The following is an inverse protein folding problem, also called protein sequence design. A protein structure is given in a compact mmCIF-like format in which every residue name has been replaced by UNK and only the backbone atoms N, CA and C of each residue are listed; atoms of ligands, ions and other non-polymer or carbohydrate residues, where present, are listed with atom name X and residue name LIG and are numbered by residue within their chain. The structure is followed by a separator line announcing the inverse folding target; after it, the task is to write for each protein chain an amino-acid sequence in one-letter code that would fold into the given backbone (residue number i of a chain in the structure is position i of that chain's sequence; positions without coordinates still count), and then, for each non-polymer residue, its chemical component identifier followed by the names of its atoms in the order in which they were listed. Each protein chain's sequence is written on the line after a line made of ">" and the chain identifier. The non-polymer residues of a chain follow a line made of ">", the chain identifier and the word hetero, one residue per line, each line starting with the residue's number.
data_IF_913526174813
#
_entry.id   IF_913526174813
#
_cell.length_a   1.000
_cell.length_b   1.000
_cell.length_c   1.000
_cell.angle_alpha   90.00
_cell.angle_beta   90.00
_cell.angle_gamma   90.00
#
_symmetry.space_group_name_H-M   'P 1'
#
loop_
_entity.id
_entity.type
_entity.pdbx_description
1 polymer ?
#
# COMPACT_ATOMS: atom_id res chain seq x y z
N UNK A 1 -75.36 2.01 19.09
CA UNK A 1 -75.47 0.19 19.67
C UNK A 1 -74.20 0.25 19.60
N UNK A 2 -73.60 -0.72 21.36
CA UNK A 2 -73.77 -1.67 21.76
C UNK A 2 -72.78 -3.12 20.84
N UNK A 3 -72.46 -3.63 21.27
CA UNK A 3 -72.40 -3.63 22.83
C UNK A 3 -70.74 -4.31 22.99
N UNK A 4 -69.98 -4.91 24.43
CA UNK A 4 -68.76 -5.27 24.51
C UNK A 4 -68.20 -6.93 24.53
N UNK A 5 -67.17 -7.32 24.54
CA UNK A 5 -66.51 -8.71 24.15
C UNK A 5 -66.22 -9.58 25.73
N UNK A 6 -65.96 -10.88 25.40
CA UNK A 6 -64.05 -11.35 25.81
C UNK A 6 -64.16 -12.27 25.09
N UNK A 7 -63.21 -13.18 25.82
CA UNK A 7 -62.63 -14.56 25.82
C UNK A 7 -61.15 -14.30 24.58
N UNK A 8 -60.15 -15.48 24.94
CA UNK A 8 -59.77 -16.15 26.14
C UNK A 8 -59.77 -17.54 25.30
N UNK A 9 -58.59 -18.46 25.02
CA UNK A 9 -58.54 -19.60 25.71
C UNK A 9 -56.69 -20.03 25.05
N UNK A 10 -55.87 -20.28 25.89
CA UNK A 10 -55.37 -21.65 26.20
C UNK A 10 -54.35 -22.18 25.04
N UNK A 11 -53.31 -22.16 25.28
CA UNK A 11 -52.00 -22.90 25.18
C UNK A 11 -52.12 -24.84 25.94
N UNK A 12 -51.91 -25.80 25.63
CA UNK A 12 -50.40 -25.90 25.20
C UNK A 12 -49.54 -26.67 24.54
N UNK A 13 -48.22 -27.51 25.12
CA UNK A 13 -47.22 -28.35 24.77
C UNK A 13 -47.93 -29.58 24.58
N UNK A 14 -47.11 -30.36 23.28
CA UNK A 14 -46.56 -31.92 23.81
C UNK A 14 -45.61 -31.70 22.74
N UNK A 15 -44.33 -32.18 23.51
CA UNK A 15 -43.52 -33.17 23.53
C UNK A 15 -43.39 -34.00 22.82
N UNK A 16 -41.51 -34.61 22.75
CA UNK A 16 -40.91 -35.26 21.63
C UNK A 16 -41.39 -37.16 22.02
N UNK A 17 -40.59 -38.11 20.86
CA UNK A 17 -39.72 -38.67 21.63
C UNK A 17 -38.73 -39.11 20.97
N UNK A 18 -37.37 -40.09 21.37
CA UNK A 18 -36.06 -40.33 20.55
C UNK A 18 -36.34 -42.16 19.91
N UNK A 19 -35.73 -42.04 19.13
CA UNK A 19 -35.44 -43.67 18.83
C UNK A 19 -35.86 -44.04 17.52
N UNK A 20 -35.08 -44.80 16.91
CA UNK A 20 -34.28 -45.82 17.23
C UNK A 20 -33.41 -46.50 15.82
N UNK A 21 -32.38 -47.11 16.23
CA UNK A 21 -31.78 -47.95 15.33
C UNK A 21 -32.05 -47.99 13.60
N UNK A 22 -30.90 -47.96 12.72
CA UNK A 22 -29.77 -48.89 12.31
C UNK A 22 -30.01 -50.09 11.67
N UNK A 23 -29.15 -49.66 10.65
CA UNK A 23 -29.14 -51.02 9.38
C UNK A 23 -27.85 -50.96 8.82
N UNK A 24 -27.50 -52.28 8.08
CA UNK A 24 -25.60 -52.56 7.73
C UNK A 24 -25.29 -52.22 6.20
N UNK A 25 -24.18 -51.87 5.88
CA UNK A 25 -23.65 -52.01 4.95
C UNK A 25 -21.91 -52.06 4.90
N UNK A 26 -21.69 -53.47 4.68
CA UNK A 26 -20.27 -54.10 4.91
C UNK A 26 -19.70 -54.03 3.63
N UNK A 27 -18.20 -54.27 4.20
CA UNK A 27 -17.38 -54.98 3.31
C UNK A 27 -15.94 -54.25 2.87
N UNK A 28 -15.23 -54.34 3.93
CA UNK A 28 -13.17 -54.66 3.56
C UNK A 28 -13.17 -54.31 2.44
N UNK A 29 -11.61 -54.23 1.71
CA UNK A 29 -10.70 -54.95 2.30
C UNK A 29 -9.33 -53.64 2.02
N UNK A 30 -8.28 -54.31 2.31
CA UNK A 30 -6.88 -54.31 2.60
C UNK A 30 -6.42 -53.82 0.83
N UNK A 31 -5.15 -52.79 0.98
CA UNK A 31 -3.99 -53.00 0.10
C UNK A 31 -2.96 -51.31 -0.28
N UNK A 32 -1.82 -51.93 0.52
CA UNK A 32 -0.45 -51.77 0.33
C UNK A 32 -0.09 -50.53 -0.49
N UNK A 33 0.89 -49.59 0.22
CA UNK A 33 2.45 -48.91 -0.77
C UNK A 33 2.92 -49.49 -1.59
N UNK A 34 3.20 -49.31 -2.75
CA UNK A 34 4.36 -49.04 -3.59
C UNK A 34 5.17 -48.09 -4.12
N UNK A 35 6.18 -47.51 -4.09
CA UNK A 35 6.96 -46.44 -4.96
C UNK A 35 7.23 -47.30 -6.19
N UNK A 36 7.36 -46.28 -7.68
CA UNK A 36 8.32 -46.72 -8.62
C UNK A 36 9.42 -46.18 -8.25
N UNK A 37 10.56 -47.10 -9.19
CA UNK A 37 11.91 -46.88 -9.27
C UNK A 37 12.47 -46.07 -10.24
N UNK A 38 13.81 -45.50 -9.96
CA UNK A 38 14.66 -44.95 -10.70
C UNK A 38 14.64 -46.03 -11.61
N UNK A 39 14.90 -45.43 -13.16
CA UNK A 39 15.89 -46.07 -14.00
C UNK A 39 16.73 -45.28 -14.74
N UNK A 40 17.49 -45.88 -14.87
CA UNK A 40 19.09 -45.26 -15.12
C UNK A 40 19.27 -45.72 -16.98
N UNK A 41 19.59 -44.67 -17.59
CA UNK A 41 20.21 -45.51 -19.33
C UNK A 41 21.50 -44.52 -19.50
N UNK A 42 22.44 -45.11 -19.88
CA UNK A 42 23.83 -44.60 -20.63
C UNK A 42 23.38 -44.56 -21.68
N UNK A 43 24.06 -43.41 -22.34
CA UNK A 43 24.29 -43.23 -23.66
C UNK A 43 25.87 -42.61 -23.62
N UNK A 44 26.89 -42.66 -24.25
CA UNK A 44 27.90 -42.60 -24.89
C UNK A 44 28.47 -41.12 -25.49
N UNK A 45 29.30 -40.87 -25.14
CA UNK A 45 29.92 -39.67 -25.78
C UNK A 45 30.76 -39.89 -26.97
N UNK A 46 30.42 -39.03 -27.97
CA UNK A 46 31.08 -38.61 -29.40
C UNK A 46 30.93 -37.46 -29.99
N UNK A 47 31.86 -36.87 -30.56
CA UNK A 47 31.75 -36.26 -31.61
C UNK A 47 31.70 -34.33 -31.17
N UNK A 48 32.80 -33.65 -30.92
CA UNK A 48 32.95 -32.54 -31.64
C UNK A 48 32.01 -30.80 -31.91
N UNK A 49 32.38 -29.70 -31.46
CA UNK A 49 31.74 -28.32 -31.22
C UNK A 49 31.03 -28.26 -32.35
N UNK A 50 29.65 -27.48 -31.97
CA UNK A 50 29.15 -26.39 -32.89
C UNK A 50 28.23 -25.40 -31.58
N UNK A 51 28.23 -24.10 -32.02
CA UNK A 51 27.71 -22.51 -31.81
C UNK A 51 26.50 -23.04 -31.26
N UNK A 52 26.72 -22.44 -29.68
CA UNK A 52 25.73 -22.11 -29.10
C UNK A 52 25.77 -21.15 -28.22
N UNK A 53 24.81 -19.66 -28.25
CA UNK A 53 23.66 -19.62 -28.37
C UNK A 53 22.87 -19.23 -27.23
N UNK A 54 22.14 -17.58 -27.53
CA UNK A 54 21.92 -16.83 -26.05
C UNK A 54 20.68 -17.38 -25.78
N UNK A 55 20.71 -18.28 -24.98
CA UNK A 55 19.47 -19.01 -24.32
C UNK A 55 19.53 -19.90 -22.78
N UNK A 56 20.24 -18.75 -22.02
CA UNK A 56 20.25 -19.17 -20.41
C UNK A 56 20.02 -17.77 -19.24
N UNK A 57 19.22 -16.49 -20.03
CA UNK A 57 19.15 -15.12 -19.34
C UNK A 57 18.08 -14.91 -18.53
N UNK A 58 17.01 -15.77 -18.83
CA UNK A 58 15.70 -16.50 -18.16
C UNK A 58 15.78 -17.29 -16.95
N UNK A 59 16.63 -17.78 -17.07
CA UNK A 59 16.35 -19.06 -15.54
C UNK A 59 16.97 -18.29 -14.43
N UNK A 60 18.17 -17.58 -14.49
CA UNK A 60 18.79 -16.52 -13.72
C UNK A 60 17.73 -15.68 -13.15
N UNK A 61 16.28 -15.42 -14.39
CA UNK A 61 15.65 -14.37 -13.54
C UNK A 61 14.29 -14.56 -12.83
N UNK A 62 14.01 -16.17 -12.58
CA UNK A 62 13.05 -16.57 -12.36
C UNK A 62 14.03 -16.71 -10.65
N UNK A 63 14.85 -17.73 -10.16
CA UNK A 63 15.37 -17.65 -8.85
C UNK A 63 15.51 -16.15 -8.70
N UNK A 64 15.82 -14.95 -8.32
CA UNK A 64 15.78 -14.08 -7.88
C UNK A 64 14.63 -13.26 -6.84
N UNK A 65 13.56 -13.54 -7.63
CA UNK A 65 12.21 -13.42 -7.66
C UNK A 65 11.56 -14.58 -6.14
N UNK A 66 12.28 -15.16 -6.16
CA UNK A 66 11.42 -16.38 -5.47
C UNK A 66 12.33 -16.15 -4.22
N UNK A 67 13.82 -15.81 -4.23
CA UNK A 67 14.60 -15.32 -3.24
C UNK A 67 14.31 -14.41 -2.69
N UNK A 68 14.07 -13.60 -2.66
CA UNK A 68 13.12 -12.12 -2.31
C UNK A 68 11.98 -12.34 -1.68
N UNK A 69 10.84 -13.67 -1.60
CA UNK A 69 9.47 -14.00 -1.14
C UNK A 69 10.04 -14.89 0.05
N UNK A 70 11.76 -15.66 -0.44
CA UNK A 70 12.55 -16.63 0.32
C UNK A 70 12.90 -16.37 1.74
N UNK A 71 13.92 -14.61 1.48
CA UNK A 71 13.54 -14.44 2.55
C UNK A 71 13.18 -13.72 4.12
N UNK A 72 12.22 -13.04 3.32
CA UNK A 72 11.17 -12.98 4.11
C UNK A 72 10.42 -14.42 5.26
N UNK A 73 10.04 -15.30 4.68
CA UNK A 73 9.69 -16.97 5.30
C UNK A 73 10.88 -17.05 6.27
N UNK A 74 12.55 -17.16 5.57
CA UNK A 74 13.55 -17.48 6.25
C UNK A 74 13.96 -16.87 7.51
N UNK A 75 13.79 -15.62 7.91
CA UNK A 75 13.73 -15.08 8.97
C UNK A 75 12.80 -15.59 10.34
N UNK A 76 11.40 -15.85 9.26
CA UNK A 76 10.45 -16.28 10.52
C UNK A 76 10.73 -17.50 11.20
N UNK A 77 11.48 -18.33 10.03
CA UNK A 77 12.10 -19.73 10.71
C UNK A 77 13.48 -19.31 11.88
N UNK A 78 14.19 -18.22 11.81
CA UNK A 78 15.11 -17.77 12.42
C UNK A 78 14.60 -17.55 14.05
N UNK A 79 13.70 -16.40 13.34
CA UNK A 79 12.51 -15.69 14.50
C UNK A 79 12.03 -16.31 15.92
N UNK A 80 11.38 -17.28 14.96
CA UNK A 80 10.91 -18.96 15.84
C UNK A 80 12.21 -20.01 16.22
N UNK A 81 13.23 -20.05 15.83
CA UNK A 81 14.57 -20.60 16.72
C UNK A 81 14.96 -20.30 17.08
N UNK A 82 14.83 -18.45 17.51
CA UNK A 82 15.47 -17.91 18.50
C UNK A 82 14.20 -18.27 19.91
N UNK A 83 13.43 -18.30 19.69
CA UNK A 83 11.94 -18.33 20.93
C UNK A 83 12.00 -19.94 21.41
N UNK A 84 13.07 -20.58 20.46
CA UNK A 84 13.39 -21.62 20.82
C UNK A 84 14.79 -22.14 22.38
N UNK A 85 15.57 -21.05 22.10
CA UNK A 85 16.58 -21.10 22.43
C UNK A 85 16.97 -20.41 23.80
N UNK A 86 15.76 -20.02 24.85
CA UNK A 86 16.18 -18.90 25.92
C UNK A 86 15.49 -20.01 26.95
N UNK A 87 15.85 -21.26 27.42
CA UNK A 87 15.63 -21.83 28.40
C UNK A 87 17.02 -22.74 28.90
N UNK A 88 17.99 -22.00 29.44
CA UNK A 88 18.70 -22.38 30.01
C UNK A 88 19.65 -21.17 31.12
N UNK A 89 19.14 -20.54 32.02
CA UNK A 89 20.20 -19.41 32.84
C UNK A 89 19.18 -19.37 33.73
N UNK A 90 19.09 -19.93 35.18
CA UNK A 90 18.92 -19.71 36.61
C UNK A 90 20.34 -19.41 37.45
N UNK A 91 19.98 -18.43 38.54
CA UNK A 91 20.79 -17.90 39.74
C UNK A 91 21.29 -16.25 38.87
N UNK A 92 21.31 -15.13 39.07
CA UNK A 92 21.71 -14.92 40.37
C UNK A 92 20.76 -13.65 40.77
N UNK A 93 20.48 -13.59 41.76
CA UNK A 93 20.87 -12.25 43.15
C UNK A 93 19.07 -11.59 42.56
N UNK A 94 18.31 -11.56 43.71
CA UNK A 94 17.32 -10.78 43.90
C UNK A 94 17.58 -9.29 43.80
N UNK A 95 16.56 -8.18 43.42
CA UNK A 95 16.79 -6.99 44.21
C UNK A 95 15.57 -6.50 43.62
N UNK A 96 14.55 -6.60 44.72
CA UNK A 96 12.68 -6.12 44.08
C UNK A 96 12.66 -4.60 44.73
N UNK A 97 12.37 -3.96 43.43
CA UNK A 97 11.89 -2.38 43.88
C UNK A 97 10.21 -2.61 43.19
N UNK A 98 9.79 -2.77 44.00
CA UNK A 98 8.36 -2.30 43.53
C UNK A 98 8.21 -0.64 43.15
N UNK A 99 7.78 -0.44 41.88
CA UNK A 99 7.30 0.98 41.71
C UNK A 99 6.27 0.54 41.34
N UNK A 100 5.18 1.78 41.52
CA UNK A 100 4.04 2.77 41.90
C UNK A 100 4.05 3.22 40.04
N UNK A 101 2.77 2.87 39.33
CA UNK A 101 2.71 2.92 38.04
C UNK A 101 1.83 4.50 37.91
N UNK A 102 2.55 5.26 38.75
CA UNK A 102 2.64 6.84 38.68
C UNK A 102 3.11 8.13 38.29
N UNK A 103 3.91 7.97 37.56
CA UNK A 103 4.58 8.75 36.76
C UNK A 103 4.34 9.64 35.02
N UNK A 104 3.77 10.10 35.11
CA UNK A 104 3.51 10.40 33.41
C UNK A 104 3.73 12.19 32.99
N UNK A 105 5.24 12.19 32.82
CA UNK A 105 5.87 13.54 32.98
C UNK A 105 6.99 13.62 31.81
N UNK A 106 7.70 12.73 30.78
CA UNK A 106 8.94 13.20 30.37
C UNK A 106 8.67 12.95 28.70
N UNK A 107 6.98 11.69 28.91
CA UNK A 107 7.32 12.34 27.13
C UNK A 107 6.55 13.35 26.73
N UNK A 108 6.55 14.71 27.35
CA UNK A 108 5.37 15.95 27.19
C UNK A 108 6.65 16.98 26.75
N UNK A 109 7.75 16.65 26.38
CA UNK A 109 8.79 17.55 25.87
C UNK A 109 8.48 17.93 24.46
N UNK A 110 9.09 16.71 23.82
CA UNK A 110 9.39 16.64 22.55
C UNK A 110 8.13 16.68 21.54
N UNK A 111 6.82 16.72 21.91
CA UNK A 111 5.67 17.62 21.69
C UNK A 111 5.35 18.90 21.41
N UNK A 112 5.61 19.99 22.43
CA UNK A 112 5.66 20.96 22.36
C UNK A 112 7.09 21.62 21.67
N UNK A 113 8.03 21.64 21.53
CA UNK A 113 8.95 22.04 20.83
C UNK A 113 7.80 22.05 18.79
N UNK A 114 7.59 20.97 18.43
CA UNK A 114 6.92 20.83 17.09
C UNK A 114 5.79 21.80 17.21
N UNK A 115 5.22 22.14 18.03
CA UNK A 115 3.60 23.09 18.50
C UNK A 115 3.90 24.11 18.18
N UNK A 116 5.36 24.21 19.20
CA UNK A 116 6.08 26.27 18.91
C UNK A 116 6.55 26.64 17.52
N UNK A 117 7.04 25.84 16.84
CA UNK A 117 7.43 26.39 15.42
C UNK A 117 6.40 26.32 14.25
N UNK A 118 5.33 25.61 14.65
CA UNK A 118 3.85 25.36 14.04
C UNK A 118 2.87 27.02 14.55
N UNK A 119 3.27 27.30 15.96
CA UNK A 119 2.44 28.11 15.86
C UNK A 119 3.66 29.95 15.55
N UNK A 120 4.48 29.76 15.45
CA UNK A 120 5.27 30.49 15.34
C UNK A 120 5.44 30.52 13.86
N UNK A 121 4.98 30.32 13.05
CA UNK A 121 5.10 30.05 11.77
C UNK A 121 3.38 30.86 11.16
N UNK A 122 2.54 30.86 12.21
CA UNK A 122 1.06 31.10 12.11
C UNK A 122 1.28 32.50 12.44
N UNK A 123 2.46 32.66 13.43
CA UNK A 123 2.61 34.13 14.02
C UNK A 123 3.33 35.12 12.74
N UNK A 124 4.40 34.84 11.99
CA UNK A 124 4.54 35.33 11.08
C UNK A 124 3.60 35.59 9.68
N UNK A 125 2.88 35.16 9.56
CA UNK A 125 1.91 34.87 8.38
C UNK A 125 0.74 35.77 8.78
N UNK A 126 0.28 35.84 9.96
CA UNK A 126 -0.55 36.65 10.38
C UNK A 126 -0.89 38.24 10.86
N UNK A 127 0.34 39.19 10.78
CA UNK A 127 0.66 40.46 10.99
C UNK A 127 0.71 40.83 9.84
N UNK A 128 0.59 40.96 8.62
CA UNK A 128 0.68 42.28 7.59
C UNK A 128 -1.14 42.35 7.16
N UNK A 129 -1.78 42.89 7.54
CA UNK A 129 -3.09 43.56 6.98
C UNK A 129 -3.23 44.36 8.07
N UNK A 130 -2.56 45.69 7.51
CA UNK A 130 -3.07 47.38 7.54
C UNK A 130 -3.18 47.77 6.16
N UNK A 131 -4.33 48.71 6.23
CA UNK A 131 -4.97 48.90 4.68
C UNK A 131 -4.16 50.01 4.14
N UNK A 132 -4.69 49.94 3.04
CA UNK A 132 -4.66 51.38 2.02
C UNK A 132 -3.85 52.32 1.97
N UNK A 133 -3.13 52.72 0.81
CA UNK A 133 -3.09 53.67 -0.33
C UNK A 133 -2.03 53.38 -1.25
N UNK A 134 -2.68 53.74 -2.29
CA UNK A 134 -1.98 54.04 -3.69
C UNK A 134 -0.60 53.50 -4.23
N UNK A 135 -0.86 53.56 -5.50
CA UNK A 135 0.20 53.35 -6.80
C UNK A 135 0.91 52.03 -6.87
N UNK A 136 1.22 51.42 -8.29
CA UNK A 136 0.68 50.47 -8.80
C UNK A 136 1.93 49.34 -8.81
N UNK A 137 1.46 48.11 -8.88
CA UNK A 137 2.01 47.05 -8.57
C UNK A 137 3.81 46.62 -9.37
N UNK A 138 3.92 45.83 -7.68
CA UNK A 138 5.28 45.50 -8.07
C UNK A 138 5.54 43.72 -7.02
N UNK A 139 4.73 43.39 -7.60
CA UNK A 139 4.91 41.87 -7.40
C UNK A 139 5.25 41.04 -9.07
N UNK A 140 6.81 41.22 -8.91
CA UNK A 140 7.73 40.23 -9.53
C UNK A 140 7.15 39.12 -9.45
N UNK A 141 6.99 38.20 -10.26
CA UNK A 141 6.92 36.53 -10.03
C UNK A 141 8.28 36.40 -10.12
N UNK A 142 8.79 34.89 -8.89
CA UNK A 142 10.09 34.29 -9.34
C UNK A 142 10.09 34.03 -10.96
N UNK A 143 11.13 34.31 -11.24
CA UNK A 143 11.57 34.02 -13.10
C UNK A 143 11.10 32.91 -13.39
N UNK A 144 10.21 32.74 -13.74
CA UNK A 144 9.37 30.93 -14.71
C UNK A 144 10.80 31.18 -15.31
N UNK A 145 12.02 30.69 -15.18
CA UNK A 145 12.82 30.78 -16.51
C UNK A 145 11.97 29.32 -17.27
N UNK A 146 11.22 29.60 -18.40
CA UNK A 146 10.00 28.90 -19.14
C UNK A 146 10.87 28.02 -19.80
N UNK A 147 11.57 27.03 -19.45
CA UNK A 147 12.35 25.52 -19.85
C UNK A 147 10.79 24.98 -20.38
N UNK A 148 11.01 24.83 -21.93
CA UNK A 148 10.43 24.10 -22.21
C UNK A 148 10.04 22.55 -22.19
N UNK A 149 9.08 22.22 -21.50
CA UNK A 149 8.38 20.74 -21.28
C UNK A 149 9.10 19.35 -20.98
N UNK A 150 10.40 19.52 -22.09
CA UNK A 150 11.24 18.52 -21.82
C UNK A 150 12.30 18.87 -21.16
N UNK A 151 12.90 20.53 -21.20
CA UNK A 151 14.32 20.77 -20.34
C UNK A 151 13.60 20.52 -18.81
N UNK A 152 12.15 20.45 -18.39
CA UNK A 152 11.45 20.43 -17.39
C UNK A 152 11.83 19.41 -16.81
N UNK A 153 10.80 18.52 -17.98
CA UNK A 153 10.75 17.26 -17.68
C UNK A 153 12.47 16.34 -16.96
N UNK A 154 13.94 16.78 -17.87
CA UNK A 154 15.16 15.98 -17.63
C UNK A 154 15.21 16.87 -16.55
N UNK A 155 15.25 18.18 -16.45
CA UNK A 155 15.78 18.76 -14.88
C UNK A 155 14.38 17.66 -13.63
N UNK A 156 13.64 17.47 -13.80
CA UNK A 156 12.49 16.63 -12.53
C UNK A 156 13.31 15.48 -12.40
N UNK A 157 13.71 14.37 -13.20
CA UNK A 157 15.09 13.23 -13.59
C UNK A 157 16.07 13.46 -13.13
N UNK A 158 16.92 14.68 -13.41
CA UNK A 158 17.85 15.14 -12.47
C UNK A 158 17.74 15.14 -10.82
N UNK A 159 16.52 15.56 -10.71
CA UNK A 159 16.02 15.81 -9.28
C UNK A 159 15.87 14.49 -8.80
N UNK A 160 15.04 14.18 -9.29
CA UNK A 160 14.26 12.80 -8.82
C UNK A 160 15.56 11.75 -8.64
N UNK A 161 16.45 11.34 -9.10
CA UNK A 161 17.84 10.77 -8.90
C UNK A 161 18.89 11.00 -8.15
N UNK A 162 19.20 12.53 -8.05
CA UNK A 162 20.30 13.01 -6.84
C UNK A 162 19.53 12.57 -5.61
N UNK A 163 18.23 12.57 -5.85
CA UNK A 163 17.41 12.94 -4.20
C UNK A 163 17.19 11.43 -3.79
N UNK A 164 17.00 10.68 -5.07
CA UNK A 164 16.82 8.96 -4.76
C UNK A 164 18.10 8.46 -4.32
N UNK A 165 19.23 8.43 -4.95
CA UNK A 165 20.73 8.26 -4.65
C UNK A 165 21.15 8.24 -3.48
N UNK A 166 20.61 9.47 -2.88
CA UNK A 166 21.44 9.76 -1.29
C UNK A 166 20.34 9.41 -0.76
N UNK A 167 18.88 9.02 -0.72
CA UNK A 167 18.09 8.64 0.43
C UNK A 167 18.19 7.16 0.48
N UNK A 168 18.59 6.43 -0.81
CA UNK A 168 19.11 4.67 -0.88
C UNK A 168 20.06 4.45 0.10
N UNK A 169 20.64 4.74 0.47
CA UNK A 169 21.76 4.73 1.07
C UNK A 169 21.04 4.16 2.63
N UNK A 170 20.17 5.34 2.99
CA UNK A 170 19.66 5.52 4.48
C UNK A 170 18.16 4.37 4.46
N UNK A 171 17.66 4.31 2.98
CA UNK A 171 16.96 2.43 3.09
C UNK A 171 17.64 1.38 3.63
N UNK A 172 18.65 1.09 2.97
CA UNK A 172 19.48 -0.18 2.93
C UNK A 172 20.13 0.04 4.48
N UNK A 173 20.37 0.82 5.18
CA UNK A 173 20.76 0.83 6.46
C UNK A 173 19.75 0.73 7.26
N UNK A 174 18.67 1.45 7.56
CA UNK A 174 17.62 1.14 8.41
C UNK A 174 16.97 -0.39 8.02
N UNK A 175 16.87 -0.97 6.48
CA UNK A 175 15.85 -2.19 6.32
C UNK A 175 16.11 -3.42 7.34
N UNK A 176 17.14 -3.52 7.73
CA UNK A 176 17.47 -4.58 9.06
C UNK A 176 16.16 -4.01 10.36
N UNK A 177 16.62 -3.16 10.77
CA UNK A 177 15.67 -2.62 11.48
C UNK A 177 14.06 -2.60 11.78
N UNK A 178 13.94 -2.24 10.00
CA UNK A 178 12.41 -1.98 9.88
C UNK A 178 11.98 -3.19 10.15
N UNK A 179 12.69 -4.75 9.10
CA UNK A 179 11.93 -5.81 9.39
C UNK A 179 12.36 -6.24 10.94
N UNK A 180 12.88 -6.32 11.80
CA UNK A 180 12.80 -6.43 13.57
C UNK A 180 11.71 -5.79 13.83
N UNK A 181 11.58 -4.67 13.77
CA UNK A 181 10.45 -3.89 14.65
C UNK A 181 9.15 -3.13 14.20
N UNK A 182 9.39 -2.99 13.02
CA UNK A 182 8.32 -2.48 11.95
C UNK A 182 7.80 -3.01 10.38
N UNK A 183 7.74 -4.89 10.47
CA UNK A 183 7.59 -5.27 9.34
C UNK A 183 6.62 -4.99 8.20
N UNK A 184 5.49 -4.97 8.78
CA UNK A 184 4.63 -4.65 7.50
C UNK A 184 4.34 -3.31 7.41
N UNK A 185 4.29 -2.44 8.30
CA UNK A 185 3.81 -0.79 8.16
C UNK A 185 4.97 0.00 7.63
N UNK A 186 6.28 -0.63 7.99
CA UNK A 186 7.86 -0.59 7.24
C UNK A 186 7.65 1.46 7.70
N UNK A 187 7.19 2.11 8.36
CA UNK A 187 7.32 3.51 8.96
C UNK A 187 8.46 3.61 8.10
N UNK A 188 9.60 3.94 9.03
CA UNK A 188 10.90 4.43 8.28
C UNK A 188 11.13 4.37 6.87
N UNK A 189 10.69 3.39 6.18
CA UNK A 189 10.84 2.68 4.69
C UNK A 189 10.16 4.55 3.98
N UNK A 190 8.67 4.11 4.52
CA UNK A 190 7.74 5.24 3.77
C UNK A 190 7.94 6.24 4.16
N UNK A 191 8.47 6.73 5.37
CA UNK A 191 9.25 8.45 5.82
C UNK A 191 10.46 8.63 4.62
N UNK A 192 10.90 7.87 4.68
CA UNK A 192 12.21 8.00 3.20
C UNK A 192 11.31 8.43 2.00
N UNK A 193 10.69 7.57 1.40
CA UNK A 193 9.92 8.09 0.52
C UNK A 193 8.83 9.02 0.48
N UNK A 194 8.32 9.23 1.27
CA UNK A 194 7.56 10.68 0.86
C UNK A 194 8.73 11.81 1.19
N UNK A 195 9.85 11.48 2.21
CA UNK A 195 10.84 13.33 1.55
C UNK A 195 11.11 12.88 0.38
N UNK A 196 11.54 12.00 -0.43
CA UNK A 196 11.97 11.98 -1.87
C UNK A 196 10.73 12.26 -2.64
N UNK A 197 9.87 12.26 -2.54
CA UNK A 197 8.86 12.36 -3.44
C UNK A 197 8.25 13.97 -3.11
N UNK A 198 8.29 14.46 -1.54
CA UNK A 198 8.13 15.89 -1.85
C UNK A 198 9.26 16.73 -1.89
N UNK A 199 10.39 15.94 -1.59
CA UNK A 199 11.57 17.19 -2.34
C UNK A 199 11.58 16.97 -3.40
N UNK A 200 10.74 15.86 -4.31
CA UNK A 200 11.52 15.96 -6.00
C UNK A 200 10.07 16.70 -6.53
N UNK A 201 9.17 16.75 -5.60
CA UNK A 201 7.82 17.31 -5.82
C UNK A 201 7.82 19.06 -6.18
N UNK A 202 8.00 19.33 -4.95
CA UNK A 202 8.24 20.94 -4.49
C UNK A 202 8.75 21.93 -5.53
N UNK A 203 9.91 21.47 -6.17
CA UNK A 203 11.00 22.30 -6.96
C UNK A 203 9.60 22.63 -8.15
N UNK A 204 8.47 21.89 -8.67
CA UNK A 204 7.89 21.58 -9.98
C UNK A 204 6.62 21.71 -9.69
N UNK A 205 5.60 21.33 -8.68
CA UNK A 205 4.35 21.72 -9.21
C UNK A 205 3.75 21.87 -7.28
N UNK A 206 2.46 22.84 -7.43
CA UNK A 206 1.76 22.92 -6.32
C UNK A 206 1.15 21.29 -6.34
N UNK A 207 1.33 21.06 -5.08
CA UNK A 207 0.15 19.80 -4.75
C UNK A 207 -0.74 20.27 -3.55
N UNK A 208 -2.03 20.15 -4.28
CA UNK A 208 -2.82 20.94 -2.82
C UNK A 208 -4.19 19.12 -2.98
N UNK A 209 -4.41 19.28 -1.50
CA UNK A 209 -5.06 18.93 -0.69
C UNK A 209 -6.31 19.04 0.06
N UNK A 210 -7.58 18.03 -0.71
CA UNK A 210 -9.45 18.61 -0.04
C UNK A 210 -9.20 17.15 0.80
N UNK A 211 -10.69 17.24 2.25
CA UNK A 211 -10.78 16.35 2.40
C UNK A 211 -9.56 15.48 4.07
N UNK A 212 -8.35 15.94 3.79
CA UNK A 212 -7.31 15.37 5.13
C UNK A 212 -8.02 15.06 5.85
N UNK A 213 -9.09 15.54 6.47
CA UNK A 213 -10.33 15.23 7.50
C UNK A 213 -10.88 13.68 7.61
N UNK A 214 -10.88 13.39 6.31
CA UNK A 214 -11.67 12.13 6.00
C UNK A 214 -10.56 10.93 6.08
N UNK A 215 -9.75 10.93 6.47
CA UNK A 215 -8.36 10.51 6.52
C UNK A 215 -8.71 9.76 7.53
N UNK A 216 -8.57 7.67 7.51
CA UNK A 216 -7.95 7.22 8.83
C UNK A 216 -7.35 7.73 9.77
N UNK A 217 -7.24 7.47 11.03
CA UNK A 217 -6.43 7.44 12.17
C UNK A 217 -4.18 7.14 11.59
N UNK A 218 -3.67 6.97 11.68
CA UNK A 218 -2.62 6.85 11.16
C UNK A 218 -2.43 5.34 11.50
N UNK A 219 -2.53 4.68 12.33
CA UNK A 219 -2.26 3.30 12.48
C UNK A 219 -3.27 2.04 12.45
N UNK A 220 -4.74 3.04 11.94
CA UNK A 220 -5.66 2.21 11.05
C UNK A 220 -5.46 1.60 9.84
N UNK A 221 -5.23 0.25 9.57
CA UNK A 221 -5.35 -0.19 8.50
C UNK A 221 -6.36 0.38 7.36
N UNK A 222 -6.40 0.41 5.87
CA UNK A 222 -7.31 1.11 5.28
C UNK A 222 -6.74 0.50 4.33
N UNK A 223 -8.11 -0.14 2.97
CA UNK A 223 -8.25 -0.13 1.15
C UNK A 223 -7.59 1.44 0.65
N UNK A 224 -6.92 1.76 0.13
CA UNK A 224 -6.60 3.06 -0.68
C UNK A 224 -7.46 2.71 -2.22
N UNK A 225 -7.90 3.41 -2.75
CA UNK A 225 -8.35 3.46 -4.19
C UNK A 225 -8.28 5.02 -4.98
N UNK A 226 -7.93 5.39 -6.05
CA UNK A 226 -7.92 5.84 -6.91
C UNK A 226 -8.00 5.98 -8.40
N UNK A 227 -8.14 7.09 -9.27
CA UNK A 227 -8.30 6.77 -10.79
C UNK A 227 -6.59 7.19 -11.04
N UNK A 228 -6.21 6.80 -11.84
CA UNK A 228 -4.58 6.62 -12.43
C UNK A 228 -4.24 6.78 -13.83
N UNK A 229 -4.13 8.37 -13.54
CA UNK A 229 -3.35 8.64 -15.17
C UNK A 229 -2.30 9.27 -15.41
N UNK A 230 -1.37 9.54 -14.74
CA UNK A 230 -0.11 9.25 -14.93
C UNK A 230 1.24 8.78 -14.01
N UNK A 231 2.44 8.65 -13.97
CA UNK A 231 3.43 8.29 -13.47
C UNK A 231 3.82 9.27 -12.41
N UNK A 232 3.21 10.45 -12.11
CA UNK A 232 2.97 11.43 -10.88
C UNK A 232 1.81 11.29 -9.81
N UNK A 233 1.56 10.55 -10.28
CA UNK A 233 0.18 10.01 -9.21
C UNK A 233 0.44 9.31 -8.13
N UNK A 234 2.39 8.65 -8.29
CA UNK A 234 2.85 7.96 -7.25
C UNK A 234 3.51 9.12 -6.63
N UNK A 235 4.06 10.22 -6.86
CA UNK A 235 5.08 11.34 -5.88
C UNK A 235 3.84 11.75 -5.02
N UNK A 236 2.35 12.31 -5.41
CA UNK A 236 1.09 13.06 -5.37
C UNK A 236 0.89 12.57 -3.99
N UNK A 237 0.57 10.82 -4.36
CA UNK A 237 0.15 10.15 -3.41
C UNK A 237 1.04 9.87 -2.13
N UNK A 238 2.65 9.99 -2.32
CA UNK A 238 3.50 9.60 -1.53
C UNK A 238 3.35 10.71 -0.57
N UNK A 239 3.46 12.13 -0.49
CA UNK A 239 3.32 13.22 0.14
C UNK A 239 1.78 13.69 0.63
N UNK A 240 0.70 12.70 0.62
CA UNK A 240 -0.01 12.70 1.52
C UNK A 240 -0.32 12.51 2.88
N UNK A 241 0.59 11.79 3.21
CA UNK A 241 1.28 11.24 4.53
C UNK A 241 -0.09 9.92 5.10
N UNK A 242 0.06 8.80 4.82
CA UNK A 242 -0.38 8.08 4.70
C UNK A 242 0.42 6.71 3.66
N UNK A 243 0.74 5.63 4.94
CA UNK A 243 1.85 4.73 4.93
C UNK A 243 0.93 3.57 4.13
N UNK A 244 1.04 3.62 2.91
CA UNK A 244 0.05 2.54 2.22
C UNK A 244 1.02 1.57 0.92
N UNK A 245 1.10 0.46 0.78
CA UNK A 245 1.67 -0.46 0.29
C UNK A 245 1.29 -0.61 -1.43
N UNK A 246 1.82 -0.01 -2.29
CA UNK A 246 1.18 0.17 -3.89
C UNK A 246 1.42 -1.39 -4.40
N UNK A 247 0.53 -1.76 -5.35
CA UNK A 247 0.83 -2.94 -6.17
C UNK A 247 1.37 -2.12 -7.51
N UNK A 248 2.57 -3.01 -8.05
CA UNK A 248 3.02 -2.66 -8.99
C UNK A 248 3.36 -3.94 -10.15
N UNK A 249 3.77 -3.18 -11.67
CA UNK A 249 3.96 -4.23 -12.51
C UNK A 249 5.26 -5.54 -12.14
N UNK A 250 5.34 -6.21 -12.16
CA UNK A 250 6.61 -7.22 -11.62
C UNK A 250 7.85 -6.28 -12.49
N UNK A 251 7.82 -6.46 -13.60
CA UNK A 251 9.26 -6.36 -14.48
C UNK A 251 9.89 -5.05 -13.81
N UNK A 252 9.18 -3.74 -13.02
CA UNK A 252 9.39 -2.72 -12.55
C UNK A 252 10.67 -2.94 -11.78
N UNK A 253 10.50 -4.56 -10.88
CA UNK A 253 11.31 -4.69 -10.03
C UNK A 253 12.59 -5.51 -10.26
N UNK A 254 12.74 -5.35 -11.57
CA UNK A 254 13.73 -5.32 -12.75
C UNK A 254 14.96 -4.21 -12.59
N UNK A 255 14.21 -3.16 -12.41
CA UNK A 255 15.70 -2.10 -12.69
C UNK A 255 16.05 -1.59 -11.38
N UNK A 256 17.16 -1.83 -11.11
CA UNK A 256 18.17 -1.64 -10.11
C UNK A 256 17.90 -0.43 -9.11
N UNK A 257 18.08 -0.28 -8.11
CA UNK A 257 17.90 0.76 -7.28
C UNK A 257 16.32 0.75 -6.97
N UNK A 258 15.18 1.36 -7.94
CA UNK A 258 14.29 1.00 -8.05
C UNK A 258 13.41 0.32 -7.29
N UNK A 259 13.90 -1.09 -8.32
CA UNK A 259 13.35 -2.25 -7.87
C UNK A 259 13.07 -2.66 -6.20
N UNK A 260 14.58 -2.06 -5.49
CA UNK A 260 15.27 -2.29 -4.21
C UNK A 260 14.65 -1.53 -3.37
N UNK A 261 13.96 -0.39 -3.68
CA UNK A 261 13.64 0.91 -3.10
C UNK A 261 11.86 0.04 -2.79
N UNK A 262 11.38 -0.16 -4.03
CA UNK A 262 10.17 -0.99 -3.98
C UNK A 262 10.34 -2.14 -3.24
N UNK A 263 11.17 -2.79 -2.96
CA UNK A 263 10.98 -4.07 -2.30
C UNK A 263 11.01 -3.80 -0.85
N UNK A 264 11.62 -2.90 -0.62
CA UNK A 264 12.08 -1.61 1.09
C UNK A 264 10.61 -1.41 1.38
N UNK A 265 10.18 -0.47 0.62
CA UNK A 265 8.48 -0.14 0.93
C UNK A 265 7.80 -1.12 1.07
N UNK A 266 8.09 -2.20 0.78
CA UNK A 266 7.30 -3.28 1.07
C UNK A 266 5.95 -3.14 -0.52
N UNK A 267 6.18 -2.83 -1.77
CA UNK A 267 5.58 -2.92 -2.99
C UNK A 267 5.09 -3.76 -3.16
N UNK A 268 3.81 -4.54 -3.62
CA UNK A 268 3.24 -5.74 -4.26
C UNK A 268 3.57 -6.26 -5.26
N UNK A 269 4.35 -6.93 -5.91
CA UNK A 269 4.58 -7.60 -7.17
C UNK A 269 3.29 -8.17 -7.68
N UNK A 270 2.74 -7.73 -8.80
CA UNK A 270 1.61 -8.26 -9.66
C UNK A 270 2.45 -8.62 -11.07
N UNK A 271 1.79 -9.28 -11.70
CA UNK A 271 1.56 -10.02 -13.41
C UNK A 271 -0.09 -10.24 -13.94
N UNK A 272 -0.33 -8.63 -14.33
CA UNK A 272 -1.70 -8.41 -14.89
C UNK A 272 -2.61 -9.27 -15.54
N UNK A 273 -1.98 -10.34 -15.80
CA UNK A 273 -2.22 -11.42 -17.06
C UNK A 273 -2.47 -12.58 -16.50
N UNK A 274 -1.78 -12.69 -15.10
CA UNK A 274 -1.65 -14.04 -14.47
C UNK A 274 -2.91 -14.42 -13.65
N UNK A 275 -4.06 -14.82 -13.52
CA UNK A 275 -4.83 -14.90 -12.56
C UNK A 275 -3.95 -15.42 -11.44
N UNK A 276 -3.05 -16.54 -11.17
CA UNK A 276 -2.72 -17.13 -10.38
C UNK A 276 -1.56 -15.51 -9.15
N UNK A 277 -1.19 -14.67 -10.45
CA UNK A 277 -0.32 -14.25 -9.16
C UNK A 277 -1.24 -12.79 -9.05
N UNK A 278 -2.36 -12.67 -9.68
CA UNK A 278 -3.68 -11.89 -9.00
C UNK A 278 -3.91 -12.28 -7.54
N UNK A 279 -4.61 -13.60 -7.37
CA UNK A 279 -4.44 -14.22 -6.89
C UNK A 279 -4.00 -14.20 -5.44
N UNK A 280 -2.52 -14.17 -5.71
CA UNK A 280 -1.52 -14.04 -4.90
C UNK A 280 -0.90 -12.63 -3.94
N UNK A 281 -1.10 -11.88 -5.08
CA UNK A 281 -1.82 -10.73 -4.68
C UNK A 281 -2.31 -9.96 -3.97
N UNK A 282 -3.76 -10.47 -4.08
CA UNK A 282 -4.88 -10.01 -3.25
C UNK A 282 -4.86 -10.90 -1.70
N UNK A 283 -3.65 -12.24 -1.85
CA UNK A 283 -3.93 -12.54 -0.43
C UNK A 283 -2.87 -11.98 0.40
N UNK A 284 -1.86 -11.56 -0.16
CA UNK A 284 -0.56 -10.75 0.10
C UNK A 284 -1.54 -9.37 1.06
N UNK A 285 -2.29 -8.87 0.03
CA UNK A 285 -2.97 -7.52 0.32
C UNK A 285 -3.56 -7.43 1.90
N UNK A 286 -4.52 -9.10 2.03
CA UNK A 286 -5.20 -9.07 3.15
C UNK A 286 -3.84 -9.35 4.48
N UNK A 287 -3.38 -10.25 4.12
CA UNK A 287 -2.20 -10.27 5.34
C UNK A 287 -1.14 -9.05 5.79
N UNK A 288 -1.53 -8.43 4.70
CA UNK A 288 -0.38 -6.98 5.05
C UNK A 288 -1.77 -6.04 5.97
N UNK A 289 -3.42 -5.85 5.61
CA UNK A 289 -3.90 -5.53 6.24
C UNK A 289 -3.87 -6.12 8.06
N UNK A 290 -4.33 -7.04 7.88
CA UNK A 290 -3.95 -8.37 9.17
C UNK A 290 -3.22 -7.78 9.94
N UNK A 291 -1.56 -7.49 9.26
CA UNK A 291 -0.31 -7.21 9.74
C UNK A 291 -0.86 -5.24 10.54
N UNK A 292 -1.81 -5.02 9.89
CA UNK A 292 -1.58 -3.48 10.38
C UNK A 292 -1.74 -2.32 9.01
N UNK A 293 -1.56 -2.72 8.37
CA UNK A 293 -0.55 -1.83 7.37
C UNK A 293 -1.91 -1.60 6.38
N UNK A 294 -2.14 -0.54 5.73
CA UNK A 294 -2.62 0.11 4.77
C UNK A 294 -2.06 -0.64 3.43
N UNK A 295 -3.00 -0.66 2.28
CA UNK A 295 -2.71 -0.99 0.57
C UNK A 295 -3.58 -0.08 -0.68
N UNK A 296 -2.90 0.16 -1.05
CA UNK A 296 -3.32 1.36 -2.41
C UNK A 296 -3.37 0.20 -3.56
N UNK A 297 -4.44 0.45 -4.17
CA UNK A 297 -4.82 -0.12 -5.73
C UNK A 297 -4.87 1.12 -6.36
N UNK A 298 -4.79 0.85 -8.06
CA UNK A 298 -5.50 1.96 -9.12
C UNK A 298 -6.71 0.72 -9.58
N UNK A 299 -8.16 0.54 -9.27
CA UNK A 299 -8.82 -0.42 -9.67
C UNK A 299 -9.31 -0.56 -10.72
N UNK A 300 -8.80 0.86 -12.05
CA UNK A 300 -8.58 0.45 -13.70
C UNK A 300 -8.11 -0.59 -14.58
N UNK A 301 -6.24 -0.35 -12.89
CA UNK A 301 -5.45 -1.78 -13.54
C UNK A 301 -4.25 -1.17 -14.49
N UNK A 302 -4.88 0.15 -15.29
CA UNK A 302 -3.91 0.38 -16.03
C UNK A 302 -4.05 2.10 -16.06
N UNK A 303 -3.27 3.05 -16.69
CA UNK A 303 -3.53 4.68 -16.31
C UNK A 303 -4.28 4.64 -17.56
N UNK A 304 -4.94 5.79 -17.31
CA UNK A 304 -6.13 6.35 -18.62
C UNK A 304 -5.17 7.09 -19.37
N UNK A 305 -5.34 6.97 -20.94
CA UNK A 305 -4.99 8.04 -21.66
C UNK A 305 -5.63 8.93 -22.31
N UNK A 306 -6.82 8.95 -22.07
CA UNK A 306 -7.79 10.14 -22.38
C UNK A 306 -8.31 10.95 -21.48
N UNK A 307 -7.81 10.74 -20.04
CA UNK A 307 -8.29 11.33 -19.18
C UNK A 307 -10.15 11.10 -18.08
N UNK A 308 -10.48 10.25 -19.04
CA UNK A 308 -11.44 9.19 -18.25
C UNK A 308 -11.26 8.48 -17.79
N UNK A 309 -12.10 7.90 -16.94
CA UNK A 309 -12.41 6.81 -15.29
C UNK A 309 -12.57 5.58 -16.10
N UNK A 310 -12.19 4.69 -16.36
CA UNK A 310 -12.59 3.44 -16.65
C UNK A 310 -13.10 2.65 -15.95
N UNK A 311 -13.54 1.15 -15.99
CA UNK A 311 -14.26 0.38 -15.46
C UNK A 311 -13.07 -0.33 -14.03
N UNK A 312 -13.83 -0.19 -12.87
CA UNK A 312 -13.02 -0.77 -11.69
C UNK A 312 -13.27 -1.98 -11.45
N UNK A 313 -11.84 -3.26 -11.58
CA UNK A 313 -11.70 -4.03 -10.73
C UNK A 313 -12.04 -4.39 -8.98
N UNK A 314 -13.06 -5.26 -9.10
CA UNK A 314 -13.12 -5.70 -7.50
C UNK A 314 -12.33 -6.14 -6.56
N UNK A 315 -11.19 -6.09 -7.19
CA UNK A 315 -10.13 -7.05 -6.86
C UNK A 315 -9.62 -5.86 -5.23
N UNK A 316 -9.52 -4.80 -4.85
CA UNK A 316 -9.28 -4.01 -3.95
C UNK A 316 -10.64 -4.10 -2.78
N UNK A 317 -11.68 -3.57 -3.46
CA UNK A 317 -13.07 -3.48 -2.58
C UNK A 317 -13.23 -5.40 -1.90
N UNK A 318 -12.71 -6.25 -2.85
CA UNK A 318 -13.11 -7.52 -2.19
C UNK A 318 -11.87 -7.57 -1.35
N UNK A 319 -11.14 -6.88 -1.00
CA UNK A 319 -9.72 -7.17 0.10
C UNK A 319 -10.36 -6.44 1.24
N UNK A 320 -11.20 -5.47 1.24
CA UNK A 320 -11.72 -4.40 2.02
C UNK A 320 -12.82 -5.52 2.79
N UNK A 321 -13.97 -5.69 2.06
CA UNK A 321 -14.82 -6.67 2.36
C UNK A 321 -14.39 -7.62 3.28
N UNK A 322 -13.60 -8.66 3.11
CA UNK A 322 -12.62 -9.75 3.02
C UNK A 322 -11.89 -9.43 5.23
N UNK A 323 -11.83 -7.91 5.05
CA UNK A 323 -10.90 -7.62 6.02
C UNK A 323 -11.48 -6.71 7.28
N UNK A 324 -12.50 -5.96 6.67
CA UNK A 324 -13.63 -5.74 7.25
C UNK A 324 -12.78 -4.25 7.82
N UNK A 325 -12.13 -3.67 6.77
CA UNK A 325 -11.51 -2.54 6.61
C UNK A 325 -11.83 -1.56 5.61
N UNK A 326 -12.39 0.09 5.98
CA UNK A 326 -12.51 0.99 5.33
C UNK A 326 -12.12 0.97 3.91
N UNK A 327 -12.62 1.57 2.77
CA UNK A 327 -12.13 1.82 1.41
C UNK A 327 -12.18 3.70 1.60
N UNK A 328 -11.05 3.75 1.35
CA UNK A 328 -10.72 5.16 1.05
C UNK A 328 -10.40 5.86 -0.44
N UNK A 329 -11.78 6.65 -0.67
CA UNK A 329 -12.04 6.86 -2.14
C UNK A 329 -10.71 8.02 -2.31
N UNK A 330 -9.95 8.29 -3.37
CA UNK A 330 -9.27 9.41 -3.62
C UNK A 330 -9.43 9.85 -4.79
N UNK A 331 -9.82 11.01 -5.54
CA UNK A 331 -9.38 11.64 -7.06
C UNK A 331 -7.97 12.17 -7.22
N UNK A 332 -7.67 12.22 -8.22
CA UNK A 332 -6.34 12.95 -8.60
C UNK A 332 -6.60 13.19 -9.65
N UNK A 333 -6.29 14.61 -9.77
CA UNK A 333 -6.48 15.71 -10.90
C UNK A 333 -5.19 16.32 -11.54
N UNK A 334 -4.97 16.58 -12.81
CA UNK A 334 -3.96 17.68 -12.97
C UNK A 334 -3.09 16.70 -13.21
N UNK A 335 -2.44 15.49 -12.68
CA UNK A 335 -1.28 14.67 -13.77
C UNK A 335 -1.23 14.15 -14.57
N UNK A 336 -2.17 13.73 -15.54
CA UNK A 336 -2.39 13.53 -16.50
C UNK A 336 -2.33 14.86 -17.45
N UNK A 337 -2.14 15.83 -17.50
CA UNK A 337 -1.64 16.70 -18.47
C UNK A 337 -0.60 17.05 -18.04
N UNK A 338 -0.19 17.66 -17.11
CA UNK A 338 1.12 17.84 -16.52
C UNK A 338 2.44 16.79 -16.97
N UNK A 339 1.77 15.55 -16.93
CA UNK A 339 2.90 14.38 -17.44
C UNK A 339 2.21 13.07 -17.87
N UNK A 340 1.36 13.09 -19.21
CA UNK A 340 0.70 12.29 -20.10
C UNK A 340 1.22 10.48 -20.30
N UNK A 341 0.60 9.99 -19.70
CA UNK A 341 0.84 8.20 -19.86
C UNK A 341 0.99 8.05 -21.54
N UNK A 342 2.85 7.60 -21.54
CA UNK A 342 3.04 7.46 -23.12
C UNK A 342 4.31 8.37 -23.38
N UNK A 343 4.09 9.84 -22.57
CA UNK A 343 4.51 10.84 -22.81
C UNK A 343 5.73 11.33 -21.56
N UNK A 344 6.23 10.39 -20.94
CA UNK A 344 7.20 10.41 -19.27
C UNK A 344 8.02 11.44 -19.48
N UNK A 345 8.88 11.27 -20.79
CA UNK A 345 9.77 12.58 -21.07
C UNK A 345 9.51 14.13 -21.13
N UNK A 346 8.22 14.32 -20.72
CA UNK A 346 7.68 15.67 -20.74
C UNK A 346 7.00 16.33 -19.46
N UNK A 347 7.50 17.31 -19.46
CA UNK A 347 6.69 18.29 -17.73
C UNK A 347 5.85 19.27 -18.36
N UNK A 348 4.79 19.30 -18.36
CA UNK A 348 4.17 20.64 -18.69
C UNK A 348 3.80 21.39 -17.38
N UNK A 349 3.80 22.53 -16.74
CA UNK A 349 3.70 23.47 -15.93
C UNK A 349 2.00 22.96 -15.47
N UNK A 350 1.74 22.83 -14.45
CA UNK A 350 -0.15 22.98 -13.83
C UNK A 350 0.47 22.33 -11.95
N UNK A 351 -0.88 22.43 -11.64
CA UNK A 351 -0.97 21.70 -10.13
C UNK A 351 -1.72 21.05 -10.13
N UNK A 352 -1.37 20.02 -9.05
CA UNK A 352 -2.06 18.70 -8.95
C UNK A 352 -2.62 19.04 -7.67
N UNK A 353 -3.87 18.15 -8.05
CA UNK A 353 -4.81 18.15 -6.87
C UNK A 353 -5.64 17.13 -6.33
N UNK A 354 -5.19 16.29 -5.21
CA UNK A 354 -5.78 15.15 -4.84
C UNK A 354 -7.17 15.19 -3.68
N UNK A 355 -8.26 14.80 -4.16
CA UNK A 355 -9.59 15.28 -3.23
C UNK A 355 -9.51 13.20 -2.42
N UNK A 356 -9.60 13.97 -1.54
CA UNK A 356 -9.50 12.57 -0.19
C UNK A 356 -11.14 12.57 -0.21
N UNK A 357 -11.94 11.62 -0.10
CA UNK A 357 -13.50 11.36 0.03
C UNK A 357 -13.60 9.89 1.34
N UNK A 358 -14.58 10.85 2.09
CA UNK A 358 -15.42 9.84 3.39
C UNK A 358 -15.37 8.02 3.05
N UNK A 359 -14.59 7.55 4.21
CA UNK A 359 -14.88 6.40 4.28
C UNK A 359 -15.93 5.66 3.67
N UNK A 360 -15.63 3.94 2.91
CA UNK A 360 -16.96 3.63 2.19
C UNK A 360 -16.70 2.31 3.41
N UNK A 361 -17.68 1.80 3.92
CA UNK A 361 -17.38 0.93 5.44
C UNK A 361 -18.67 -0.65 4.76
N UNK A 362 -18.62 -1.28 4.26
CA UNK A 362 -19.25 -2.04 3.47
C UNK A 362 -18.92 -3.66 3.43
N UNK A 363 -19.77 -4.86 3.83
CA UNK A 363 -19.37 -6.49 3.18
C UNK A 363 -19.58 -6.67 2.09
N UNK A 364 -19.87 -5.87 0.87
CA UNK A 364 -20.34 -6.19 -0.11
C UNK A 364 -19.25 -5.37 -1.26
N UNK A 365 -18.46 -6.08 -2.26
CA UNK A 365 -17.50 -5.69 -2.92
C UNK A 365 -17.65 -5.11 -4.03
N UNK A 366 -19.22 -5.30 -4.35
CA UNK A 366 -19.45 -4.58 -5.88
C UNK A 366 -20.27 -3.22 -5.42
N UNK A 367 -20.86 -3.16 -4.29
CA UNK A 367 -21.61 -2.05 -3.95
C UNK A 367 -20.23 -1.10 -3.35
N UNK A 368 -19.28 -1.71 -2.47
CA UNK A 368 -18.27 -0.72 -2.36
C UNK A 368 -17.69 -0.06 -3.67
N UNK A 369 -17.15 -1.11 -4.65
CA UNK A 369 -16.71 -0.84 -6.08
C UNK A 369 -17.59 0.27 -6.87
N UNK A 370 -18.72 0.20 -6.87
CA UNK A 370 -20.10 1.06 -7.66
C UNK A 370 -19.63 2.50 -6.43
N UNK A 371 -19.89 2.58 -5.72
CA UNK A 371 -19.88 3.23 -4.50
C UNK A 371 -18.37 4.73 -5.23
N UNK A 372 -17.18 3.63 -5.04
CA UNK A 372 -15.90 4.53 -4.71
C UNK A 372 -16.08 5.10 -6.55
N UNK A 373 -16.65 4.19 -7.63
CA UNK A 373 -16.09 5.17 -8.49
C UNK A 373 -17.27 5.74 -9.17
N UNK A 374 -18.51 5.83 -8.39
CA UNK A 374 -19.52 7.03 -8.28
C UNK A 374 -18.49 8.36 -7.75
N UNK A 375 -17.98 8.76 -7.09
CA UNK A 375 -18.27 9.30 -6.05
C UNK A 375 -16.14 10.10 -6.85
N UNK A 376 -15.72 9.22 -7.88
CA UNK A 376 -14.63 9.35 -7.99
C UNK A 376 -14.63 9.95 -9.45
N UNK A 377 -15.77 9.43 -10.42
CA UNK A 377 -16.47 10.46 -11.55
C UNK A 377 -17.01 11.39 -11.27
N UNK A 378 -17.58 11.80 -10.49
CA UNK A 378 -18.42 12.92 -9.58
C UNK A 378 -17.26 13.76 -9.46
N UNK A 379 -16.27 13.65 -9.22
CA UNK A 379 -15.40 14.78 -8.81
C UNK A 379 -14.68 15.06 -10.12
N UNK A 380 -14.35 14.20 -10.94
CA UNK A 380 -13.96 14.63 -12.13
C UNK A 380 -14.69 15.36 -12.99
N UNK A 381 -16.11 15.28 -13.04
CA UNK A 381 -17.12 15.78 -13.69
C UNK A 381 -16.90 17.57 -13.07
N UNK A 382 -16.72 17.08 -11.76
CA UNK A 382 -16.78 18.81 -11.49
C UNK A 382 -16.28 19.55 -11.77
N UNK A 383 -14.55 19.34 -11.93
CA UNK A 383 -13.32 19.54 -12.16
C UNK A 383 -12.86 19.88 -13.66
N UNK A 384 -14.00 19.42 -14.46
CA UNK A 384 -13.03 19.05 -16.28
C UNK A 384 -14.50 20.33 -16.72
#
# INVERSE_FOLDING_TARGET
>A
MMATPPAIAHLPLAISPVGSRGLFGSCNFKGSFLLPERRTSKISLSGTPQFLGLENVNTLRSHTFNEFGACDKHFLRLKRSMKCRTLCFQSVGAFCHYIDPANRSEKFQFGRELHLLDRSLRHIAARSNVATSGTPDFSSPFPEASFGPKARGACFYAVTSVVALLLFGLMVVSHPFVLLFDRYRRRAQYFVAKTWATLTVIPFFNVEFEGLENLPRPDAPAVYVSNHQSFLDIYALLTVGRNFKFISKTSIFLFPIIGWAMYFLGVIPLKRMDSRSQLECLKRCMDLIRGGASVFFFPEGTRSKDGKLGSFKKGAFSVAAKTQVPVVPMTIIGTGSIMPAGKEGLLNPGSIKVVIHPCLVGNDAQVLCNQARSVISGTLEQQS
#
